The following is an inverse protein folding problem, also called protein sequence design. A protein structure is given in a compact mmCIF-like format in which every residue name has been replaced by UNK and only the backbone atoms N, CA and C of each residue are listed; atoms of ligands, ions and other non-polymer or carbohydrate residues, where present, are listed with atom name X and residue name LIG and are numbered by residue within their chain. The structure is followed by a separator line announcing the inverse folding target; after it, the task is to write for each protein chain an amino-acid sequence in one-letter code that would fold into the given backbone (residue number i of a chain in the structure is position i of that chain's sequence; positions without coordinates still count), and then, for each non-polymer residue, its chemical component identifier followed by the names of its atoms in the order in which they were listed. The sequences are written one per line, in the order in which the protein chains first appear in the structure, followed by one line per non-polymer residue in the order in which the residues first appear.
data_IF_599937119047
#
_entry.id   IF_599937119047
#
_cell.length_a   1.000
_cell.length_b   1.000
_cell.length_c   1.000
_cell.angle_alpha   90.00
_cell.angle_beta   90.00
_cell.angle_gamma   90.00
#
_symmetry.space_group_name_H-M   'P 1'
#
loop_
_entity.id
_entity.type
_entity.pdbx_description
1 polymer ?
#
# COMPACT_ATOMS: atom_id res chain seq x y z
N UNK A 1 -8.79 29.24 -14.82
CA UNK A 1 -8.60 27.98 -14.80
C UNK A 1 -9.14 26.77 -15.90
N UNK A 2 -8.33 25.97 -16.80
CA UNK A 2 -9.44 25.65 -17.81
C UNK A 2 -10.65 24.65 -17.15
N UNK A 3 -11.55 24.56 -18.01
CA UNK A 3 -12.59 23.42 -17.28
C UNK A 3 -13.15 22.44 -18.58
N UNK A 4 -13.43 21.25 -17.57
CA UNK A 4 -13.75 19.98 -18.57
C UNK A 4 -14.82 19.65 -17.86
N UNK A 5 -15.95 18.92 -18.06
CA UNK A 5 -17.19 18.29 -17.63
C UNK A 5 -17.33 16.87 -17.40
N UNK A 6 -17.02 16.13 -16.32
CA UNK A 6 -16.92 15.03 -16.58
C UNK A 6 -18.44 14.30 -15.40
N UNK A 7 -18.94 13.26 -16.36
CA UNK A 7 -20.44 12.57 -16.06
C UNK A 7 -21.25 13.84 -15.15
N UNK A 8 -21.29 14.89 -15.88
CA UNK A 8 -21.97 16.51 -15.94
C UNK A 8 -21.38 16.83 -14.82
N UNK A 9 -20.42 16.59 -14.11
CA UNK A 9 -19.64 17.76 -13.13
C UNK A 9 -18.78 18.43 -13.78
N UNK A 10 -18.90 19.65 -13.41
CA UNK A 10 -17.58 20.80 -14.19
C UNK A 10 -16.71 20.46 -13.31
N UNK A 11 -15.59 20.42 -13.83
CA UNK A 11 -13.65 20.32 -13.20
C UNK A 11 -13.20 21.27 -13.47
N UNK A 12 -12.28 22.30 -12.51
CA UNK A 12 -11.39 22.88 -13.12
C UNK A 12 -9.94 21.89 -13.14
N UNK A 13 -9.17 22.13 -13.93
CA UNK A 13 -7.87 21.46 -13.71
C UNK A 13 -6.70 21.97 -14.49
N UNK A 14 -5.63 21.59 -14.33
CA UNK A 14 -4.42 22.46 -14.74
C UNK A 14 -4.00 21.38 -15.86
N UNK A 15 -3.35 22.41 -16.50
CA UNK A 15 -2.53 21.84 -18.17
C UNK A 15 -1.47 20.49 -17.66
N UNK A 16 -1.65 19.61 -18.25
CA UNK A 16 -1.03 18.61 -18.84
C UNK A 16 -1.68 17.19 -17.81
N UNK A 17 -2.92 17.55 -17.12
CA UNK A 17 -3.37 16.32 -16.08
C UNK A 17 -4.26 15.47 -16.99
N UNK A 18 -4.43 14.29 -17.05
CA UNK A 18 -5.01 13.39 -17.64
C UNK A 18 -6.24 13.37 -16.83
N UNK A 19 -7.45 12.68 -17.71
CA UNK A 19 -8.93 12.57 -17.56
C UNK A 19 -9.37 12.39 -15.96
N UNK A 20 -8.34 10.91 -16.00
CA UNK A 20 -8.34 9.85 -14.58
C UNK A 20 -7.97 11.29 -13.27
N UNK A 21 -6.62 11.42 -13.55
CA UNK A 21 -6.25 12.88 -12.76
C UNK A 21 -6.65 13.96 -12.14
N UNK A 22 -7.98 14.61 -13.17
CA UNK A 22 -8.99 15.42 -12.81
C UNK A 22 -10.23 14.58 -12.42
N UNK A 23 -10.64 13.67 -12.72
CA UNK A 23 -11.62 13.08 -11.98
C UNK A 23 -11.22 12.92 -10.87
N UNK A 24 -10.32 12.10 -9.99
CA UNK A 24 -9.72 12.21 -8.55
C UNK A 24 -9.81 13.03 -7.87
N UNK A 25 -9.07 14.22 -8.54
CA UNK A 25 -8.87 15.55 -7.57
C UNK A 25 -10.18 15.91 -7.30
N UNK A 26 -11.50 15.60 -8.11
CA UNK A 26 -12.75 15.93 -7.75
C UNK A 26 -13.94 15.00 -7.34
N UNK A 27 -13.38 13.29 -6.95
CA UNK A 27 -13.83 12.73 -5.89
C UNK A 27 -14.75 12.01 -7.01
N UNK A 28 -14.17 11.61 -8.46
CA UNK A 28 -14.99 11.45 -9.73
C UNK A 28 -14.40 10.01 -9.61
N UNK A 29 -15.31 8.87 -9.42
CA UNK A 29 -14.34 7.26 -9.87
C UNK A 29 -14.58 6.95 -11.34
N UNK A 30 -13.47 6.89 -11.88
CA UNK A 30 -13.09 6.21 -13.52
C UNK A 30 -12.40 5.18 -12.90
N UNK A 31 -13.03 3.30 -13.51
CA UNK A 31 -12.40 2.04 -12.65
C UNK A 31 -11.06 2.10 -13.41
N UNK A 32 -9.85 2.14 -13.00
CA UNK A 32 -8.77 1.76 -13.65
C UNK A 32 -7.93 0.35 -12.47
N UNK A 33 -7.22 0.02 -13.37
CA UNK A 33 -5.83 -1.07 -12.84
C UNK A 33 -4.83 -0.90 -12.94
N UNK A 34 -4.38 -0.69 -13.97
CA UNK A 34 -2.63 -0.40 -14.92
C UNK A 34 -2.24 0.87 -14.41
N UNK A 35 -3.16 1.82 -14.22
CA UNK A 35 -2.73 2.87 -13.43
C UNK A 35 -2.57 3.54 -12.31
N UNK A 36 -1.01 4.21 -11.80
CA UNK A 36 -1.18 4.18 -10.59
C UNK A 36 -0.08 5.62 -10.36
N UNK A 37 -0.33 6.81 -9.68
CA UNK A 37 0.36 8.41 -9.25
C UNK A 37 1.76 8.06 -8.83
N UNK A 38 2.17 7.14 -8.81
CA UNK A 38 3.78 6.71 -8.92
C UNK A 38 4.42 6.07 -9.79
N UNK A 39 4.02 5.73 -10.87
CA UNK A 39 4.46 4.89 -11.99
C UNK A 39 4.27 5.68 -13.33
N UNK A 40 4.82 5.27 -14.58
CA UNK A 40 4.57 5.66 -15.75
C UNK A 40 3.46 5.10 -16.01
N UNK A 41 2.23 6.03 -17.22
CA UNK A 41 1.29 5.39 -17.74
C UNK A 41 1.31 4.25 -18.76
N UNK A 42 0.95 2.93 -18.67
CA UNK A 42 0.71 2.12 -19.76
C UNK A 42 -0.27 1.92 -20.71
N UNK A 43 -1.50 2.57 -19.77
CA UNK A 43 -2.90 2.12 -20.55
C UNK A 43 -3.13 0.96 -21.37
N UNK A 44 -3.03 -0.36 -20.63
CA UNK A 44 -2.94 -1.63 -20.77
C UNK A 44 -4.12 -1.97 -20.75
N UNK A 45 -4.77 -2.00 -19.72
CA UNK A 45 -6.21 -2.77 -18.81
C UNK A 45 -7.65 -1.96 -19.77
N UNK A 46 -7.70 -0.79 -19.95
CA UNK A 46 -8.60 -0.82 -20.76
C UNK A 46 -10.26 -0.05 -20.14
N UNK A 47 -10.43 -0.59 -19.35
CA UNK A 47 -11.30 -0.23 -18.50
C UNK A 47 -11.84 0.82 -18.07
N UNK A 48 -10.71 1.96 -18.03
CA UNK A 48 -11.28 3.61 -17.79
C UNK A 48 -11.24 3.55 -19.58
N UNK A 49 -11.84 2.88 -20.14
CA UNK A 49 -12.38 3.80 -21.47
C UNK A 49 -13.41 4.87 -21.38
N UNK A 50 -13.45 5.82 -21.88
CA UNK A 50 -14.54 7.25 -21.83
C UNK A 50 -14.54 7.52 -22.92
N UNK A 51 -16.27 7.75 -23.25
CA UNK A 51 -16.05 8.81 -24.48
C UNK A 51 -15.90 9.95 -23.79
N UNK A 52 -15.55 10.68 -24.75
CA UNK A 52 -15.19 12.35 -25.03
C UNK A 52 -15.43 13.19 -26.16
N UNK A 53 -15.69 14.10 -25.42
CA UNK A 53 -16.79 15.20 -26.55
C UNK A 53 -15.70 16.42 -26.40
N UNK A 54 -15.18 17.04 -27.89
CA UNK A 54 -14.17 18.12 -27.80
C UNK A 54 -14.37 18.94 -28.33
N UNK A 55 -13.75 20.50 -28.42
CA UNK A 55 -14.61 21.12 -29.30
C UNK A 55 -13.76 21.28 -30.87
N UNK A 56 -14.66 21.06 -31.99
CA UNK A 56 -13.48 20.86 -32.93
C UNK A 56 -13.43 21.80 -33.98
N UNK A 57 -11.98 22.64 -33.86
CA UNK A 57 -11.59 24.10 -34.38
C UNK A 57 -11.83 24.22 -35.91
N UNK A 58 -11.98 22.58 -36.69
CA UNK A 58 -12.42 23.22 -38.03
C UNK A 58 -14.37 23.19 -38.10
N UNK A 59 -15.19 23.28 -37.30
CA UNK A 59 -16.26 23.49 -37.07
C UNK A 59 -16.43 24.44 -36.01
N UNK A 60 -16.00 25.73 -35.73
CA UNK A 60 -16.41 27.01 -35.61
C UNK A 60 -16.12 26.26 -33.94
N UNK A 61 -15.37 25.50 -33.16
CA UNK A 61 -15.22 25.18 -31.79
C UNK A 61 -16.93 24.16 -31.44
N UNK A 62 -17.53 23.65 -32.48
CA UNK A 62 -18.40 23.32 -31.51
C UNK A 62 -18.45 21.82 -30.92
N UNK A 63 -18.67 21.55 -30.35
CA UNK A 63 -18.52 20.62 -29.08
C UNK A 63 -19.25 19.18 -30.45
N UNK A 64 -18.21 17.94 -30.68
CA UNK A 64 -18.18 16.90 -31.04
C UNK A 64 -17.56 15.65 -30.40
N UNK A 65 -18.38 14.62 -30.25
CA UNK A 65 -18.12 12.95 -30.10
C UNK A 65 -16.86 12.83 -31.11
N UNK A 66 -15.97 12.70 -30.31
CA UNK A 66 -14.62 11.99 -30.88
C UNK A 66 -14.91 10.25 -31.06
N UNK A 67 -14.83 9.54 -32.26
CA UNK A 67 -15.88 8.11 -32.68
C UNK A 67 -15.31 6.91 -32.05
N UNK A 68 -14.37 6.66 -31.05
CA UNK A 68 -13.54 5.93 -30.46
C UNK A 68 -13.59 6.45 -28.85
N UNK A 69 -14.00 5.32 -27.59
CA UNK A 69 -13.54 5.70 -26.66
C UNK A 69 -12.23 5.87 -26.32
N UNK A 70 -11.59 6.92 -25.56
CA UNK A 70 -10.40 7.31 -25.15
C UNK A 70 -10.01 6.81 -24.03
N UNK A 71 -8.76 6.44 -23.40
CA UNK A 71 -8.39 5.75 -21.76
C UNK A 71 -8.02 7.23 -21.26
N UNK A 72 -8.95 7.43 -20.33
CA UNK A 72 -8.80 8.36 -19.24
C UNK A 72 -7.38 8.91 -18.46
N UNK A 73 -7.07 7.52 -18.42
CA UNK A 73 -5.66 7.72 -17.79
C UNK A 73 -4.36 7.75 -18.72
N UNK A 74 -4.63 8.04 -20.07
CA UNK A 74 -3.66 8.88 -20.82
C UNK A 74 -4.15 9.82 -21.51
N UNK A 75 -5.08 10.21 -21.60
CA UNK A 75 -5.52 11.18 -22.18
C UNK A 75 -5.81 12.37 -21.66
N UNK A 76 -4.70 13.49 -21.96
CA UNK A 76 -5.10 14.98 -21.30
C UNK A 76 -6.12 15.41 -21.80
N UNK A 77 -6.74 16.38 -20.22
CA UNK A 77 -8.01 16.64 -20.06
C UNK A 77 -7.63 18.21 -20.71
N UNK A 78 -8.90 18.71 -21.77
CA UNK A 78 -8.91 20.04 -22.74
C UNK A 78 -9.87 20.96 -22.51
N UNK A 79 -9.81 22.47 -22.35
CA UNK A 79 -10.93 23.00 -22.14
C UNK A 79 -11.93 22.91 -22.92
N UNK A 80 -13.13 22.86 -22.07
CA UNK A 80 -14.62 22.65 -23.07
C UNK A 80 -14.54 21.05 -23.42
N UNK A 81 -13.73 20.02 -22.36
CA UNK A 81 -14.32 18.65 -22.75
C UNK A 81 -15.11 17.55 -22.23
N UNK A 82 -16.37 17.67 -22.51
CA UNK A 82 -17.17 16.55 -21.86
C UNK A 82 -16.94 15.11 -22.14
N UNK A 83 -16.39 14.46 -21.09
CA UNK A 83 -16.22 12.88 -21.01
C UNK A 83 -17.11 12.71 -20.25
N UNK A 84 -18.00 11.55 -20.88
CA UNK A 84 -18.81 10.13 -19.86
C UNK A 84 -18.44 9.27 -20.13
N UNK A 85 -18.18 8.63 -18.56
CA UNK A 85 -17.88 7.24 -18.36
C UNK A 85 -19.09 6.02 -18.37
N UNK A 86 -20.33 7.12 -18.70
CA UNK A 86 -21.94 6.21 -17.72
C UNK A 86 -22.60 5.96 -19.42
N UNK A 87 -21.75 6.12 -20.53
CA UNK A 87 -22.52 5.96 -21.70
C UNK A 87 -22.08 4.48 -21.89
N UNK A 88 -23.85 4.45 -22.90
CA UNK A 88 -23.97 2.57 -23.58
C UNK A 88 -22.22 2.62 -23.28
N UNK A 89 -21.84 2.71 -24.77
CA UNK A 89 -20.06 2.50 -25.14
C UNK A 89 -19.40 1.94 -24.45
N UNK A 90 -19.22 3.01 -23.22
CA UNK A 90 -18.50 2.71 -21.65
C UNK A 90 -18.63 1.91 -20.95
N UNK A 91 -19.91 1.70 -20.74
CA UNK A 91 -20.59 0.70 -20.15
C UNK A 91 -20.49 -0.70 -20.10
N UNK A 92 -20.57 -0.65 -21.84
CA UNK A 92 -20.31 -2.28 -22.77
C UNK A 92 -18.76 -2.56 -22.67
N UNK A 93 -17.98 -1.54 -22.97
CA UNK A 93 -16.53 -1.65 -22.61
C UNK A 93 -15.94 -2.24 -21.12
N UNK A 94 -16.38 -1.34 -20.20
CA UNK A 94 -16.17 -2.06 -18.97
C UNK A 94 -16.61 -3.43 -19.01
N UNK A 95 -17.97 -3.50 -19.02
CA UNK A 95 -18.08 -5.23 -18.89
C UNK A 95 -17.46 -6.12 -19.67
N UNK A 96 -16.60 -5.78 -20.96
CA UNK A 96 -16.35 -6.58 -21.56
C UNK A 96 -14.36 -6.65 -21.00
N UNK A 97 -14.37 -5.94 -20.79
CA UNK A 97 -13.20 -5.94 -20.17
C UNK A 97 -12.93 -6.73 -18.86
N UNK A 98 -13.83 -6.48 -17.89
CA UNK A 98 -14.15 -7.54 -16.36
C UNK A 98 -14.38 -8.74 -17.19
N UNK A 99 -15.27 -9.01 -18.47
CA UNK A 99 -15.30 -10.40 -18.70
C UNK A 99 -14.01 -11.12 -19.14
N UNK A 100 -13.02 -10.50 -20.21
CA UNK A 100 -11.66 -10.80 -20.25
C UNK A 100 -11.12 -11.10 -19.25
N UNK A 101 -11.22 -9.83 -17.91
CA UNK A 101 -10.13 -10.25 -16.81
C UNK A 101 -10.45 -11.73 -15.89
N UNK A 102 -12.13 -12.27 -16.00
CA UNK A 102 -12.59 -13.49 -15.55
C UNK A 102 -12.51 -14.47 -16.23
N UNK A 103 -11.70 -14.71 -17.68
CA UNK A 103 -11.97 -15.88 -18.34
C UNK A 103 -11.04 -16.81 -17.57
N UNK A 104 -9.98 -16.68 -16.85
CA UNK A 104 -9.28 -17.32 -16.30
C UNK A 104 -8.97 -16.89 -14.79
N UNK A 105 -9.42 -16.26 -14.73
CA UNK A 105 -9.08 -15.69 -13.10
C UNK A 105 -10.03 -16.82 -12.13
N UNK A 106 -9.51 -17.65 -11.14
CA UNK A 106 -9.79 -18.45 -10.48
C UNK A 106 -10.86 -17.96 -9.15
N UNK A 107 -12.03 -18.83 -8.84
CA UNK A 107 -13.10 -18.40 -7.72
C UNK A 107 -11.93 -19.08 -6.36
N UNK A 108 -11.07 -18.13 -6.38
CA UNK A 108 -10.43 -18.19 -5.31
C UNK A 108 -10.42 -17.63 -3.94
N UNK A 109 -11.92 -16.65 -4.08
CA UNK A 109 -12.04 -15.57 -3.13
C UNK A 109 -12.05 -15.87 -1.78
N UNK A 110 -12.61 -17.08 -1.40
CA UNK A 110 -12.85 -17.89 0.32
C UNK A 110 -11.42 -17.64 0.68
N UNK A 111 -10.27 -17.76 -0.20
CA UNK A 111 -9.09 -18.60 0.09
C UNK A 111 -8.18 -17.94 0.02
N UNK A 112 -8.29 -16.48 -0.66
CA UNK A 112 -7.58 -15.61 -1.47
C UNK A 112 -7.46 -14.27 0.01
N UNK A 113 -5.92 -14.09 0.22
CA UNK A 113 -5.74 -12.94 1.70
C UNK A 113 -5.97 -11.41 0.80
N UNK A 114 -6.17 -11.46 -0.41
CA UNK A 114 -6.53 -10.12 -1.14
C UNK A 114 -8.20 -9.92 -0.80
N UNK A 115 -8.45 -10.76 -0.49
CA UNK A 115 -10.22 -10.25 -0.46
C UNK A 115 -10.43 -9.48 0.67
N UNK A 116 -11.57 -8.68 -0.02
CA UNK A 116 -11.69 -7.70 1.10
C UNK A 116 -11.05 -6.36 0.23
N UNK A 117 -10.06 -6.51 0.13
CA UNK A 117 -9.59 -4.94 -0.97
C UNK A 117 -8.66 -5.16 -1.94
N UNK A 118 -9.93 -5.86 -2.45
CA UNK A 118 -9.44 -6.60 -4.33
C UNK A 118 -10.13 -6.04 -5.16
N UNK A 119 -9.51 -4.73 -6.14
CA UNK A 119 -10.00 -4.27 -6.86
C UNK A 119 -10.85 -4.73 -8.22
N UNK A 120 -10.31 -6.17 -7.86
CA UNK A 120 -10.87 -7.10 -9.01
C UNK A 120 -12.27 -7.48 -8.84
N UNK A 121 -12.54 -7.65 -7.54
CA UNK A 121 -13.26 -8.33 -6.89
C UNK A 121 -14.76 -7.01 -7.07
N UNK A 122 -14.10 -5.88 -6.32
CA UNK A 122 -15.07 -4.41 -6.18
C UNK A 122 -15.62 -4.11 -7.95
N UNK A 123 -14.88 -4.16 -8.92
CA UNK A 123 -15.19 -3.82 -9.87
C UNK A 123 -16.01 -4.91 -10.86
N UNK A 124 -15.70 -6.29 -10.22
CA UNK A 124 -16.75 -7.17 -10.69
C UNK A 124 -18.24 -7.45 -10.23
N UNK A 125 -17.90 -6.89 -9.25
CA UNK A 125 -19.50 -6.22 -8.74
C UNK A 125 -20.34 -5.01 -9.77
N UNK A 126 -19.62 -3.85 -9.48
CA UNK A 126 -19.71 -2.88 -9.93
C UNK A 126 -19.68 -2.72 -11.55
N UNK A 127 -18.91 -3.17 -12.07
CA UNK A 127 -18.96 -3.36 -14.24
C UNK A 127 -18.50 -4.99 -14.53
N UNK A 128 -19.09 -5.74 -13.92
CA UNK A 128 -18.85 -7.11 -14.13
C UNK A 128 -20.84 -7.36 -14.85
N UNK A 129 -20.59 -8.63 -15.25
CA UNK A 129 -21.50 -9.90 -15.49
C UNK A 129 -21.92 -10.56 -14.24
N UNK A 130 -23.27 -11.02 -13.76
CA UNK A 130 -23.53 -12.21 -13.02
C UNK A 130 -23.22 -13.21 -13.07
N UNK A 131 -22.71 -13.88 -14.56
CA UNK A 131 -22.45 -14.85 -14.83
C UNK A 131 -20.93 -15.23 -16.45
N UNK A 132 -20.54 -16.12 -16.17
CA UNK A 132 -19.41 -16.00 -17.38
C UNK A 132 -20.23 -17.17 -18.66
N UNK A 133 -19.89 -16.51 -19.71
CA UNK A 133 -20.47 -17.29 -21.09
C UNK A 133 -19.77 -17.86 -21.58
N UNK A 134 -18.76 -18.41 -21.19
CA UNK A 134 -17.06 -19.13 -21.44
C UNK A 134 -17.28 -20.52 -20.70
N UNK A 135 -17.36 -21.49 -21.39
CA UNK A 135 -17.96 -22.73 -20.66
C UNK A 135 -16.47 -23.98 -20.68
N UNK A 136 -15.36 -23.25 -21.31
CA UNK A 136 -13.75 -24.17 -21.30
C UNK A 136 -13.41 -23.87 -19.72
N UNK A 137 -12.45 -24.82 -19.37
CA UNK A 137 -11.49 -24.58 -18.32
C UNK A 137 -11.04 -23.52 -18.16
N UNK A 138 -10.66 -23.24 -16.60
CA UNK A 138 -9.47 -22.24 -16.27
C UNK A 138 -8.39 -22.52 -16.98
N UNK A 139 -7.41 -21.90 -17.41
CA UNK A 139 -5.95 -22.28 -17.52
C UNK A 139 -5.18 -21.88 -16.08
N UNK A 140 -4.60 -22.93 -15.42
CA UNK A 140 -4.31 -23.00 -14.25
C UNK A 140 -2.66 -22.43 -14.53
N UNK A 141 -2.02 -21.76 -13.55
CA UNK A 141 -0.85 -21.34 -13.73
C UNK A 141 -0.07 -21.46 -12.13
N UNK A 142 0.74 -21.77 -12.27
CA UNK A 142 1.79 -22.24 -10.99
C UNK A 142 1.76 -21.29 -9.91
N UNK A 143 2.19 -21.69 -8.45
CA UNK A 143 2.45 -20.71 -7.30
C UNK A 143 3.80 -20.98 -7.61
N UNK A 144 4.36 -19.62 -7.25
CA UNK A 144 6.29 -19.50 -7.38
C UNK A 144 6.33 -18.68 -5.96
N UNK A 145 7.37 -19.46 -5.27
CA UNK A 145 8.37 -18.25 -4.49
C UNK A 145 9.40 -17.39 -5.25
N UNK A 146 8.77 -15.83 -5.04
CA UNK A 146 9.90 -15.32 -6.41
C UNK A 146 10.60 -14.63 -5.08
N UNK A 147 11.12 -14.60 -3.92
CA UNK A 147 11.76 -13.99 -2.65
C UNK A 147 11.44 -14.11 -1.28
N UNK A 148 12.20 -13.54 -0.49
CA UNK A 148 12.03 -13.55 0.81
C UNK A 148 10.33 -12.99 1.35
N UNK A 149 10.49 -12.09 1.04
CA UNK A 149 8.77 -11.63 1.61
C UNK A 149 7.85 -12.25 0.59
N UNK A 150 7.69 -12.42 -1.05
CA UNK A 150 7.05 -12.09 -1.77
C UNK A 150 6.62 -13.75 -2.50
N UNK A 151 5.13 -13.94 -2.49
CA UNK A 151 4.85 -15.24 -3.21
C UNK A 151 3.95 -14.91 -4.07
N UNK A 152 3.98 -15.26 -4.82
CA UNK A 152 3.23 -14.96 -6.62
C UNK A 152 2.08 -16.80 -6.88
N UNK A 153 0.78 -16.26 -7.21
CA UNK A 153 0.07 -16.82 -7.45
C UNK A 153 -0.29 -16.41 -9.20
N UNK A 154 0.42 -16.39 -9.89
CA UNK A 154 0.36 -16.36 -11.13
C UNK A 154 -1.12 -16.52 -11.89
N UNK A 155 -1.53 -17.73 -11.39
CA UNK A 155 -3.22 -17.83 -12.28
C UNK A 155 -4.28 -16.34 -11.75
N UNK A 156 -3.82 -15.61 -10.47
CA UNK A 156 -4.55 -14.31 -9.99
C UNK A 156 -4.11 -13.29 -10.60
N UNK A 157 -3.09 -13.28 -11.85
CA UNK A 157 -2.65 -11.96 -12.20
C UNK A 157 -3.57 -11.18 -13.37
N UNK A 158 -3.93 -10.54 -13.21
CA UNK A 158 -4.49 -9.93 -14.45
C UNK A 158 -3.73 -8.71 -15.46
N UNK A 159 -2.43 -9.00 -15.19
CA UNK A 159 -1.05 -8.75 -16.33
C UNK A 159 -1.25 -6.91 -16.44
N UNK A 160 -1.55 -6.71 -15.26
CA UNK A 160 -1.37 -4.95 -15.13
C UNK A 160 -0.15 -4.22 -14.80
N UNK A 161 1.09 -4.58 -14.97
CA UNK A 161 2.10 -4.60 -15.41
C UNK A 161 2.84 -3.50 -13.75
N UNK A 162 1.52 -3.14 -12.98
CA UNK A 162 2.51 -2.29 -12.14
C UNK A 162 3.83 -2.41 -10.96
N UNK A 163 3.66 -4.19 -10.78
CA UNK A 163 4.74 -4.66 -9.79
C UNK A 163 6.12 -4.82 -11.06
N UNK A 164 6.30 -4.94 -12.39
CA UNK A 164 7.34 -4.92 -13.13
C UNK A 164 7.83 -3.35 -13.47
N UNK A 165 6.93 -2.55 -13.70
CA UNK A 165 7.15 -0.79 -13.62
C UNK A 165 7.82 -0.27 -12.72
N UNK A 166 7.34 -0.84 -11.14
CA UNK A 166 7.46 -0.48 -10.15
C UNK A 166 9.53 -1.32 -9.76
N UNK A 167 9.55 -2.09 -9.97
CA UNK A 167 11.00 -2.44 -10.03
C UNK A 167 11.75 -2.16 -10.88
N UNK A 168 11.64 -2.09 -12.23
CA UNK A 168 12.37 -1.28 -13.39
C UNK A 168 12.26 0.46 -12.97
N UNK A 169 11.30 1.06 -12.10
CA UNK A 169 11.59 2.81 -12.46
C UNK A 169 11.86 3.22 -10.71
N UNK A 170 11.38 2.41 -10.00
CA UNK A 170 11.41 3.00 -8.99
C UNK A 170 12.54 2.29 -7.78
N UNK A 171 13.03 1.08 -7.78
CA UNK A 171 14.05 0.47 -7.49
C UNK A 171 15.23 0.42 -7.95
N UNK A 172 14.58 0.17 -9.57
CA UNK A 172 15.81 0.24 -10.73
C UNK A 172 16.30 -1.39 -10.61
N UNK A 173 15.70 -1.95 -9.53
CA UNK A 173 16.34 -3.53 -9.69
C UNK A 173 15.81 -4.48 -10.96
N UNK A 174 14.95 -4.02 -11.19
CA UNK A 174 14.25 -5.12 -12.53
C UNK A 174 14.52 -6.96 -12.45
N UNK A 175 14.10 -7.04 -11.36
CA UNK A 175 13.89 -8.39 -11.12
C UNK A 175 12.59 -9.12 -11.47
N UNK A 176 11.20 -8.37 -11.95
CA UNK A 176 10.49 -8.46 -12.36
C UNK A 176 10.06 -8.59 -13.64
N UNK A 177 9.82 -9.60 -14.25
CA UNK A 177 9.38 -9.22 -15.54
C UNK A 177 8.15 -10.18 -16.33
N UNK A 178 7.43 -9.71 -17.59
CA UNK A 178 7.00 -10.22 -18.53
C UNK A 178 7.66 -11.71 -18.97
N UNK A 179 6.63 -12.94 -18.87
CA UNK A 179 7.47 -13.79 -19.44
C UNK A 179 6.50 -14.27 -20.35
N UNK A 180 6.63 -14.68 -21.53
CA UNK A 180 6.19 -15.25 -22.67
C UNK A 180 4.94 -14.50 -23.44
N UNK A 181 3.85 -14.27 -23.97
CA UNK A 181 3.51 -13.48 -24.43
C UNK A 181 2.01 -13.98 -25.80
N UNK A 182 1.05 -13.21 -25.50
CA UNK A 182 -0.37 -13.66 -25.64
C UNK A 182 -1.42 -14.48 -24.64
N UNK A 183 -1.98 -15.81 -25.02
CA UNK A 183 -2.49 -16.42 -24.14
C UNK A 183 -1.45 -17.00 -22.94
N UNK A 184 -0.14 -17.06 -22.81
CA UNK A 184 0.50 -17.58 -21.69
C UNK A 184 1.33 -16.94 -21.14
N UNK A 185 1.73 -15.39 -21.62
CA UNK A 185 1.98 -14.55 -20.86
C UNK A 185 1.31 -14.78 -19.29
N UNK A 186 2.95 -14.01 -18.48
CA UNK A 186 2.85 -14.72 -17.02
C UNK A 186 4.14 -13.13 -16.32
N UNK A 187 4.00 -12.95 -15.11
CA UNK A 187 4.79 -12.01 -14.78
C UNK A 187 5.33 -13.15 -13.65
N UNK A 188 7.27 -13.03 -13.92
CA UNK A 188 7.77 -14.01 -13.04
C UNK A 188 9.27 -13.06 -12.80
N UNK A 189 9.87 -13.82 -11.96
CA UNK A 189 11.56 -12.92 -11.64
C UNK A 189 12.76 -13.49 -12.84
N UNK A 190 13.19 -12.74 -12.98
CA UNK A 190 14.23 -12.75 -13.72
C UNK A 190 15.18 -13.94 -13.37
N UNK A 191 15.71 -15.29 -14.56
CA UNK A 191 16.07 -16.60 -13.68
C UNK A 191 17.45 -16.06 -12.99
N UNK A 192 17.45 -16.60 -11.82
CA UNK A 192 18.47 -16.20 -11.10
C UNK A 192 18.82 -14.98 -10.56
N UNK A 193 17.77 -14.09 -10.13
CA UNK A 193 17.51 -13.16 -9.26
C UNK A 193 16.06 -13.17 -8.85
N UNK A 194 16.17 -13.18 -7.51
CA UNK A 194 15.14 -13.46 -6.36
C UNK A 194 14.36 -11.63 -6.61
N UNK A 195 13.27 -11.80 -6.06
CA UNK A 195 12.94 -10.17 -5.83
C UNK A 195 13.19 -9.67 -4.09
N UNK A 196 14.37 -9.51 -4.16
CA UNK A 196 14.98 -9.65 -2.73
C UNK A 196 15.57 -7.74 -2.38
N UNK A 197 14.96 -6.96 -3.23
CA UNK A 197 15.45 -5.33 -3.06
C UNK A 197 14.63 -4.86 -1.91
N UNK A 198 15.48 -3.86 -0.93
CA UNK A 198 14.90 -3.39 0.14
C UNK A 198 13.87 -2.99 0.18
N UNK A 199 12.61 -3.14 -0.86
CA UNK A 199 11.59 -2.31 -1.10
C UNK A 199 10.54 -3.47 -1.90
N UNK A 200 11.16 -4.64 -1.73
CA UNK A 200 10.26 -5.49 -2.21
C UNK A 200 8.78 -5.64 -2.16
N UNK A 201 8.15 -5.88 -1.18
CA UNK A 201 7.24 -5.61 -0.52
C UNK A 201 6.11 -4.66 -1.17
N UNK A 202 6.56 -3.68 -1.51
CA UNK A 202 5.62 -2.52 -2.38
C UNK A 202 5.22 -3.21 -3.27
N UNK A 203 5.29 -3.87 -3.46
CA UNK A 203 4.42 -4.74 -4.95
C UNK A 203 3.64 -5.81 -4.78
N UNK A 204 3.45 -6.17 -3.21
CA UNK A 204 1.93 -6.15 -2.61
C UNK A 204 0.63 -6.02 -2.65
N UNK A 205 1.53 -4.30 -2.26
CA UNK A 205 0.17 -3.25 -2.04
C UNK A 205 -0.05 -2.47 -3.73
N UNK A 206 0.61 -2.78 -4.43
CA UNK A 206 0.56 -1.91 -5.76
C UNK A 206 0.01 -3.19 -6.40
N UNK A 207 -0.04 -4.32 -6.13
CA UNK A 207 -0.96 -5.61 -6.85
C UNK A 207 -2.59 -4.93 -6.44
N UNK A 208 -3.25 -4.98 -7.39
CA UNK A 208 -4.47 -4.77 -7.46
C UNK A 208 -5.63 -5.64 -7.51
N UNK A 209 -4.54 -7.08 -7.23
CA UNK A 209 -5.61 -8.53 -6.86
C UNK A 209 -4.63 -9.25 -6.12
N UNK A 210 -5.24 -10.61 -5.95
CA UNK A 210 -4.14 -11.49 -4.99
C UNK A 210 -3.08 -12.40 -5.39
N UNK A 211 -3.00 -11.65 -6.48
CA UNK A 211 -1.10 -12.85 -7.27
C UNK A 211 -0.51 -12.38 -6.64
N UNK A 212 0.69 -11.16 -6.39
CA UNK A 212 1.37 -10.60 -4.93
C UNK A 212 1.18 -10.50 -3.45
N UNK A 213 1.35 -11.77 -2.83
CA UNK A 213 0.83 -12.09 -1.37
C UNK A 213 2.01 -12.30 -0.22
N UNK A 214 1.43 -11.02 0.44
CA UNK A 214 2.85 -10.83 1.77
C UNK A 214 3.26 -12.51 2.34
N UNK A 215 3.84 -12.90 2.51
CA UNK A 215 4.37 -14.57 3.29
C UNK A 215 4.20 -14.59 4.87
N UNK A 216 4.20 -13.16 5.25
CA UNK A 216 4.21 -13.06 6.37
C UNK A 216 2.81 -12.91 6.87
N UNK A 217 2.25 -12.19 6.26
CA UNK A 217 0.50 -12.20 6.67
C UNK A 217 0.07 -13.16 5.43
N UNK A 218 0.10 -13.96 4.82
CA UNK A 218 -0.54 -15.01 4.12
C UNK A 218 -0.99 -16.02 5.33
N UNK A 219 -2.63 -16.14 4.64
CA UNK A 219 -3.03 -16.65 5.92
C UNK A 219 -3.37 -16.23 7.43
N UNK A 220 -3.28 -15.35 7.40
CA UNK A 220 -2.87 -14.81 8.87
C UNK A 220 -4.77 -14.54 10.07
N UNK A 221 -4.72 -13.56 8.83
CA UNK A 221 -5.55 -12.38 9.45
C UNK A 221 -7.09 -12.01 8.13
N UNK A 222 -8.26 -12.38 8.18
CA UNK A 222 -8.82 -11.61 7.24
C UNK A 222 -9.04 -9.91 7.46
N UNK A 223 -9.35 -9.22 5.99
CA UNK A 223 -8.72 -7.80 6.25
C UNK A 223 -9.78 -7.19 6.74
N UNK A 224 -11.33 -7.64 6.46
CA UNK A 224 -12.74 -6.95 6.92
C UNK A 224 -12.56 -7.31 9.10
N UNK A 225 -11.14 -7.74 9.30
CA UNK A 225 -11.14 -7.70 10.92
C UNK A 225 -10.09 -6.35 11.31
N UNK A 226 -9.50 -5.72 10.27
CA UNK A 226 -8.12 -5.27 10.56
C UNK A 226 -8.83 -3.85 10.72
N UNK A 227 -8.03 -3.26 12.03
CA UNK A 227 -7.85 -1.58 12.29
C UNK A 227 -7.33 -0.79 11.84
N UNK A 228 -7.12 -0.22 10.99
CA UNK A 228 -6.01 0.61 10.22
C UNK A 228 -5.46 2.06 11.09
N UNK A 229 -4.90 2.03 11.73
CA UNK A 229 -4.50 3.50 12.68
C UNK A 229 -3.49 4.57 11.99
N UNK A 230 -3.34 5.16 11.63
CA UNK A 230 -2.11 5.92 10.96
C UNK A 230 -0.84 6.38 12.11
N UNK A 231 0.06 6.35 11.41
CA UNK A 231 1.64 5.98 12.38
C UNK A 231 2.46 7.05 11.63
N UNK A 232 3.61 6.99 12.11
CA UNK A 232 4.80 7.51 11.94
C UNK A 232 5.93 5.98 11.77
N UNK A 233 7.18 5.95 11.32
CA UNK A 233 7.85 4.78 11.46
C UNK A 233 9.00 4.68 12.52
N UNK A 234 8.45 4.47 13.57
CA UNK A 234 9.77 4.49 14.44
C UNK A 234 10.93 3.78 14.89
N UNK A 235 11.40 3.10 13.54
CA UNK A 235 12.33 1.78 13.54
C UNK A 235 13.46 2.30 12.67
N UNK A 236 13.37 3.16 11.67
CA UNK A 236 14.29 3.87 10.92
C UNK A 236 14.16 5.79 11.24
N UNK A 237 15.34 6.32 10.69
CA UNK A 237 15.23 7.26 10.37
C UNK A 237 14.75 8.16 9.91
N UNK A 238 13.99 7.47 8.23
CA UNK A 238 13.17 8.06 7.80
C UNK A 238 11.93 8.47 7.88
N UNK A 239 11.12 8.55 8.66
CA UNK A 239 10.00 8.64 9.74
C UNK A 239 9.19 8.71 8.17
N UNK A 240 8.92 7.20 7.96
CA UNK A 240 7.77 7.04 6.67
C UNK A 240 6.75 7.31 7.20
N UNK A 241 5.44 7.76 6.58
CA UNK A 241 4.23 7.46 6.98
C UNK A 241 3.62 6.42 6.73
N UNK A 242 2.78 5.46 8.38
CA UNK A 242 2.62 4.07 8.16
C UNK A 242 1.22 4.28 8.63
N UNK A 243 0.23 3.03 7.74
CA UNK A 243 -0.58 2.56 8.48
C UNK A 243 -0.29 1.17 9.31
N UNK A 244 -0.97 1.32 10.65
CA UNK A 244 -0.64 -0.15 11.57
C UNK A 244 -1.68 -1.33 11.38
N UNK A 245 -2.40 -1.90 10.94
CA UNK A 245 -3.04 -2.74 10.42
C UNK A 245 -3.11 -3.65 11.65
N UNK A 246 -4.05 -3.40 12.58
CA UNK A 246 -3.97 -4.31 13.71
C UNK A 246 -5.64 -5.02 14.04
N UNK A 247 -5.98 -5.98 14.89
CA UNK A 247 -7.26 -6.45 15.76
C UNK A 247 -6.69 -7.35 16.97
N UNK A 248 -7.57 -6.96 17.88
CA UNK A 248 -7.69 -7.25 19.39
C UNK A 248 -5.99 -7.04 19.93
N UNK A 249 -5.23 -6.21 19.29
CA UNK A 249 -4.25 -5.65 20.65
C UNK A 249 -3.14 -6.51 20.08
N UNK A 250 -3.37 -7.03 18.40
CA UNK A 250 -2.22 -7.74 18.11
C UNK A 250 -1.87 -6.67 16.66
N UNK A 251 -0.92 -6.70 16.30
CA UNK A 251 -0.62 -5.98 14.98
C UNK A 251 -0.41 -7.10 13.66
N UNK A 252 -0.75 -6.89 12.90
CA UNK A 252 -0.69 -8.20 11.78
C UNK A 252 0.16 -7.83 10.64
N UNK A 253 0.14 -6.17 10.01
CA UNK A 253 0.84 -5.71 9.16
C UNK A 253 0.83 -4.11 9.53
N UNK A 254 2.36 -3.74 8.35
CA UNK A 254 2.21 -2.64 7.98
C UNK A 254 1.91 -2.26 6.48
N UNK A 255 1.47 -1.24 6.46
CA UNK A 255 1.47 -0.45 5.12
C UNK A 255 2.02 0.83 5.09
N UNK A 256 2.21 1.13 3.55
CA UNK A 256 2.49 2.85 2.95
C UNK A 256 1.12 3.52 3.76
N UNK A 257 1.50 4.70 4.14
CA UNK A 257 0.41 5.93 4.08
C UNK A 257 0.85 7.17 3.31
N UNK A 258 0.40 7.57 2.25
CA UNK A 258 0.71 8.51 1.42
C UNK A 258 0.90 9.40 1.83
N UNK A 259 2.52 10.14 2.03
CA UNK A 259 2.99 11.24 2.07
C UNK A 259 3.72 11.91 1.46
N UNK A 260 3.37 12.57 0.46
CA UNK A 260 4.14 13.65 -0.92
C UNK A 260 5.52 13.82 0.02
N UNK A 261 6.17 14.41 0.64
CA UNK A 261 6.98 15.11 1.17
C UNK A 261 7.75 13.79 2.42
N UNK A 262 7.20 12.92 2.56
CA UNK A 262 8.21 12.13 3.05
C UNK A 262 8.77 10.75 2.44
N UNK A 263 8.00 9.82 2.31
CA UNK A 263 7.90 8.66 1.77
C UNK A 263 7.14 8.60 0.47
N UNK A 264 6.03 9.10 -0.03
CA UNK A 264 5.39 9.36 -1.49
C UNK A 264 4.45 8.21 -1.22
N UNK A 265 4.23 6.98 -1.62
CA UNK A 265 3.93 6.27 -1.56
C UNK A 265 4.63 4.67 -1.25
N UNK A 266 6.03 4.84 -1.10
CA UNK A 266 6.21 3.54 -0.77
C UNK A 266 7.07 3.62 1.18
N UNK A 267 7.50 2.36 0.86
CA UNK A 267 8.11 1.80 2.46
C UNK A 267 9.23 1.13 2.20
N UNK A 268 10.28 0.80 3.19
CA UNK A 268 11.70 -0.48 3.18
C UNK A 268 11.10 -1.47 3.22
N UNK A 269 10.94 -2.83 3.05
CA UNK A 269 10.80 -3.73 3.90
C UNK A 269 11.31 -3.92 5.51
N UNK A 270 12.25 -3.12 5.50
CA UNK A 270 12.77 -2.82 6.85
C UNK A 270 11.99 -2.05 7.89
N UNK A 271 10.99 -1.80 7.51
CA UNK A 271 9.75 -0.79 8.36
C UNK A 271 8.52 -1.52 7.80
N UNK A 272 8.44 -2.48 6.74
CA UNK A 272 7.46 -3.21 6.76
C UNK A 272 7.67 -4.43 7.46
N UNK A 273 8.38 -4.80 8.06
CA UNK A 273 8.58 -6.12 8.70
C UNK A 273 9.28 -6.16 9.95
N UNK A 274 10.01 -4.67 11.06
CA UNK A 274 11.03 -4.84 11.46
C UNK A 274 9.27 -4.30 13.00
N UNK A 275 8.37 -4.49 12.65
CA UNK A 275 7.64 -3.98 14.15
C UNK A 275 7.22 -5.47 14.88
N UNK A 276 7.83 -6.60 14.74
CA UNK A 276 7.43 -7.98 15.44
C UNK A 276 7.86 -7.82 16.54
N UNK A 277 9.10 -7.28 16.81
CA UNK A 277 9.34 -7.42 18.28
C UNK A 277 8.72 -6.87 19.33
N UNK A 278 7.47 -5.86 18.69
CA UNK A 278 6.20 -5.28 19.32
C UNK A 278 5.73 -6.62 20.43
N UNK A 279 5.10 -7.77 19.50
CA UNK A 279 4.60 -9.15 19.80
C UNK A 279 5.69 -10.24 20.17
N UNK A 280 7.00 -9.95 20.39
CA UNK A 280 7.78 -10.83 20.60
C UNK A 280 7.80 -11.64 22.18
N UNK A 281 8.13 -12.89 22.12
CA UNK A 281 7.67 -13.78 23.59
C UNK A 281 8.83 -13.12 24.61
N UNK A 282 9.99 -12.99 24.21
CA UNK A 282 10.86 -12.24 25.13
C UNK A 282 10.93 -10.60 25.97
N UNK A 283 9.98 -10.16 25.03
CA UNK A 283 9.25 -8.79 25.65
C UNK A 283 9.26 -8.45 27.16
N UNK A 284 9.90 -7.95 27.52
CA UNK A 284 9.48 -6.90 28.93
C UNK A 284 8.23 -6.60 29.22
N UNK A 285 7.08 -7.47 29.74
CA UNK A 285 5.92 -6.57 29.99
C UNK A 285 5.96 -6.11 31.51
N UNK A 286 6.51 -6.14 32.43
CA UNK A 286 6.77 -5.38 33.29
C UNK A 286 7.86 -5.47 33.62
N UNK A 287 8.12 -4.52 34.92
CA UNK A 287 9.37 -3.98 35.74
C UNK A 287 10.14 -5.55 36.20
N UNK A 288 11.55 -5.55 35.85
CA UNK A 288 12.39 -6.67 36.77
C UNK A 288 12.90 -5.90 37.93
N UNK A 289 12.84 -6.42 39.53
CA UNK A 289 13.87 -5.60 40.19
C UNK A 289 14.93 -6.55 40.37
N UNK A 290 15.74 -6.55 40.31
CA UNK A 290 17.05 -7.72 40.49
C UNK A 290 17.49 -7.46 42.23
N UNK A 291 16.54 -8.27 42.84
CA UNK A 291 16.76 -8.64 44.26
C UNK A 291 17.90 -9.93 44.71
N UNK A 292 18.86 -9.53 45.69
CA UNK A 292 20.09 -10.69 45.42
C UNK A 292 19.99 -12.17 45.42
N UNK A 293 18.61 -12.31 45.81
CA UNK A 293 17.63 -13.55 46.46
C UNK A 293 16.56 -13.95 45.23
N UNK A 294 15.65 -13.26 44.66
CA UNK A 294 14.39 -13.47 43.78
C UNK A 294 14.32 -12.78 42.52
N UNK A 295 13.69 -13.00 41.61
CA UNK A 295 12.74 -12.45 40.54
C UNK A 295 11.34 -12.37 41.28
N UNK A 296 10.52 -11.66 42.19
CA UNK A 296 9.29 -11.66 42.45
C UNK A 296 8.43 -11.18 41.37
N UNK A 297 7.51 -11.97 40.78
CA UNK A 297 6.24 -11.54 39.40
C UNK A 297 5.03 -11.60 40.87
N UNK A 298 4.90 -10.72 41.32
CA UNK A 298 3.27 -10.84 41.93
C UNK A 298 1.89 -10.38 41.57
N UNK A 299 2.21 -9.04 41.02
CA UNK A 299 1.16 -8.94 40.16
C UNK A 299 1.78 -7.55 39.55
N UNK A 300 1.07 -7.14 38.21
CA UNK A 300 1.62 -6.24 37.18
C UNK A 300 1.78 -4.56 38.47
N UNK A 301 0.55 -4.79 38.42
CA UNK A 301 0.58 -3.10 39.11
C UNK A 301 1.38 -2.91 40.49
N UNK A 302 1.29 -4.06 40.95
CA UNK A 302 2.27 -3.64 42.64
C UNK A 302 4.46 -3.32 42.20
N UNK A 303 4.18 -4.23 41.27
CA UNK A 303 5.94 -4.38 40.61
C UNK A 303 6.32 -2.71 40.17
N UNK A 304 4.92 -2.38 39.26
CA UNK A 304 5.38 -1.22 38.92
C UNK A 304 5.86 0.12 40.18
N UNK A 305 4.64 0.18 41.23
CA UNK A 305 5.17 1.07 42.42
C UNK A 305 6.18 0.74 42.91
N UNK A 306 6.61 -0.54 43.25
CA UNK A 306 7.94 -1.06 43.90
C UNK A 306 9.12 -0.93 42.84
N UNK A 307 9.23 -0.57 41.59
CA UNK A 307 10.62 -0.62 41.05
C UNK A 307 10.03 1.16 40.28
N UNK A 308 9.35 1.94 40.73
CA UNK A 308 9.30 3.28 40.36
C UNK A 308 9.81 3.86 41.82
N UNK A 309 9.74 3.53 42.92
CA UNK A 309 10.31 3.70 44.19
C UNK A 309 11.86 3.55 44.21
N UNK A 310 11.91 1.89 44.15
CA UNK A 310 13.74 1.65 44.05
C UNK A 310 14.52 2.51 43.49
N UNK A 311 13.63 2.71 41.45
CA UNK A 311 14.31 3.84 40.87
C UNK A 311 14.77 5.38 41.31
N UNK A 312 13.76 5.91 41.73
CA UNK A 312 13.67 6.90 42.35
C UNK A 312 14.65 7.28 43.64
N UNK A 313 14.30 6.07 44.99
CA UNK A 313 15.61 6.15 46.00
C UNK A 313 17.19 6.27 45.21
N UNK A 314 17.41 5.45 43.98
CA UNK A 314 18.27 4.54 43.79
C UNK A 314 19.01 6.28 42.98
N UNK A 315 18.19 7.07 42.66
CA UNK A 315 18.53 7.99 41.71
C UNK A 315 19.02 9.23 42.69
N UNK A 316 18.18 9.51 43.61
CA UNK A 316 18.32 10.33 44.87
C UNK A 316 19.87 9.96 45.22
N UNK A 317 20.24 9.03 45.73
CA UNK A 317 21.24 8.68 46.49
C UNK A 317 21.98 8.83 45.25
N UNK A 318 22.62 8.61 44.20
CA UNK A 318 23.61 9.05 43.03
C UNK A 318 23.85 10.01 43.08
N UNK A 319 25.84 9.95 43.63
CA UNK A 319 26.57 11.25 43.64
C UNK A 319 26.44 11.95 42.11
N UNK A 320 26.26 10.87 40.53
CA UNK A 320 26.52 11.41 39.87
C UNK A 320 25.45 10.90 38.74
N UNK A 321 24.84 11.05 37.89
CA UNK A 321 24.21 10.43 36.94
C UNK A 321 24.98 10.44 35.14
N UNK A 322 24.47 9.53 34.88
CA UNK A 322 24.69 9.03 33.30
C UNK A 322 23.35 8.28 33.08
N UNK A 323 22.85 9.14 31.66
CA UNK A 323 21.92 8.81 30.85
C UNK A 323 22.44 8.52 29.30
N UNK A 324 21.77 7.20 29.13
CA UNK A 324 21.72 6.70 27.83
C UNK A 324 20.74 6.56 27.42
N UNK A 325 20.44 6.84 26.30
CA UNK A 325 18.80 7.17 25.52
C UNK A 325 18.82 6.38 24.78
N UNK A 326 18.29 5.56 24.06
CA UNK A 326 17.71 4.71 23.00
C UNK A 326 17.49 5.77 21.64
N UNK A 327 18.46 5.33 20.59
CA UNK A 327 18.17 6.07 19.62
C UNK A 327 16.70 6.00 18.74
N UNK A 328 16.09 4.85 19.02
CA UNK A 328 14.42 4.69 18.58
C UNK A 328 13.72 5.52 19.68
N UNK A 329 14.18 6.06 20.36
CA UNK A 329 13.25 7.33 21.30
C UNK A 329 12.64 8.82 20.53
N UNK A 330 11.52 8.88 20.61
CA UNK A 330 11.31 10.29 19.94
C UNK A 330 12.07 11.11 20.75
N UNK A 331 12.22 12.49 19.34
CA UNK A 331 12.93 13.50 20.08
C UNK A 331 12.12 13.91 21.23
N UNK A 332 10.96 13.62 21.89
CA UNK A 332 10.01 14.60 22.74
C UNK A 332 10.53 13.60 24.09
N UNK A 333 10.37 12.77 24.05
CA UNK A 333 10.69 11.76 24.84
C UNK A 333 12.03 11.59 25.58
N UNK A 334 13.09 11.11 24.56
CA UNK A 334 14.34 11.77 24.73
C UNK A 334 14.84 13.18 25.57
N UNK A 335 14.25 14.10 25.39
CA UNK A 335 14.05 15.60 25.26
C UNK A 335 13.68 15.57 26.99
N UNK A 336 12.38 14.86 27.33
CA UNK A 336 11.86 14.87 28.86
C UNK A 336 12.75 13.97 29.44
N UNK A 337 13.58 12.80 29.06
CA UNK A 337 14.53 11.55 29.61
C UNK A 337 15.89 12.63 30.03
N UNK A 338 16.61 13.92 29.05
CA UNK A 338 17.41 14.65 29.48
C UNK A 338 17.20 15.63 30.60
N UNK A 339 16.08 16.01 30.59
CA UNK A 339 15.72 17.52 31.75
C UNK A 339 15.40 16.64 33.29
N UNK A 340 15.08 15.02 33.17
CA UNK A 340 14.41 14.92 34.37
C UNK A 340 16.43 14.32 35.13
N UNK A 341 16.94 13.99 33.75
CA UNK A 341 18.39 13.63 34.65
C UNK A 341 18.70 14.91 35.18
N UNK A 342 18.93 15.98 34.48
CA UNK A 342 19.60 17.11 34.83
C UNK A 342 18.85 17.84 35.84
N UNK A 343 17.65 17.80 35.98
CA UNK A 343 17.33 17.92 37.41
C UNK A 343 17.39 17.58 38.74
N UNK A 344 17.63 16.34 38.32
CA UNK A 344 18.37 15.16 39.60
C UNK A 344 19.84 15.82 39.91
N UNK A 345 20.53 15.83 38.95
CA UNK A 345 22.36 16.17 38.92
C UNK A 345 22.42 16.70 37.57
N UNK A 346 22.47 18.57 38.17
CA UNK A 346 23.00 19.60 36.87
C UNK A 346 24.03 19.11 36.00
N UNK A 347 24.85 18.25 36.35
CA UNK A 347 26.06 17.76 35.90
C UNK A 347 25.79 16.66 35.23
N UNK A 348 24.67 15.89 34.84
CA UNK A 348 24.76 14.49 34.64
C UNK A 348 24.81 14.52 33.08
N UNK A 349 25.75 13.46 32.93
CA UNK A 349 26.26 13.03 31.57
C UNK A 349 25.48 12.27 30.53
N UNK A 350 24.63 13.01 29.36
CA UNK A 350 24.02 12.78 28.83
C UNK A 350 24.46 12.09 27.31
N UNK A 351 24.10 10.47 26.83
CA UNK A 351 24.23 10.16 25.70
C UNK A 351 23.45 9.14 24.84
N UNK A 352 23.68 9.15 23.67
CA UNK A 352 22.86 8.45 22.94
C UNK A 352 23.64 7.10 22.50
#
# INVERSE_FOLDING_TARGET
MPTCTINNVTCDFEEGQTILEVAQANDLEIPHYCWHPGLSVVASCRICLAEVAAPNPRNDGKIETIPKLLPACQTPAGDGHVITTTSEKAIQSQHSVMELLLINHPVDCPVCDQAGECGLQDYAYRYGHAGSRFQEDKIKQPKKDIGPHVLLYSDRCIMCTRCVRFTEEITGTSELMIDGRGAIESIDVFPGRALDNPMSGNVVDLCPVGALLDKDFLFTQRVWYLKSTPSIDGLTASGDNIFVEHNAGEVYRIKPRHNMDINRWWITDEVRQGWRFIQAEDRLLMPVIADSNAFARDSADEAWDVAESAALNGLQQAAHLATMVSPMLSCEDAWHVANLARAIDPQAVLGV
#
